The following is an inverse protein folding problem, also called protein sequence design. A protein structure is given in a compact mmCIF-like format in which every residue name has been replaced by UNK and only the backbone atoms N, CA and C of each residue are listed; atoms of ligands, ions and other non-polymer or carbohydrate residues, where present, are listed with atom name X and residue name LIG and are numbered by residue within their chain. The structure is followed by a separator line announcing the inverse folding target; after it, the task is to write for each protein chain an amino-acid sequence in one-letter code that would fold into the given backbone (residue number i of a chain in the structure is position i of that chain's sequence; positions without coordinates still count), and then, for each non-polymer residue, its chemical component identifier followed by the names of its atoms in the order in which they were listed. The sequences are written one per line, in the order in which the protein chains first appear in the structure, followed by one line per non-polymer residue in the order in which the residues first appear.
data_IF_540145606780
#
_entry.id   IF_540145606780
#
_cell.length_a   1.000
_cell.length_b   1.000
_cell.length_c   1.000
_cell.angle_alpha   90.00
_cell.angle_beta   90.00
_cell.angle_gamma   90.00
#
_symmetry.space_group_name_H-M   'P 1'
#
loop_
_entity.id
_entity.type
_entity.pdbx_description
1 polymer ?
#
# COMPACT_ATOMS: atom_id res chain seq x y z
N UNK A 1 -2.20 -0.04 -16.36
CA UNK A 1 -2.63 1.11 -16.19
C UNK A 1 -1.36 1.66 -15.72
N UNK A 2 -2.45 3.08 -16.72
CA UNK A 2 -0.97 4.35 -15.83
C UNK A 2 -1.93 4.92 -14.86
N UNK A 3 -1.25 5.26 -14.00
CA UNK A 3 -1.62 5.55 -12.63
C UNK A 3 -1.63 7.17 -13.33
N UNK A 4 -2.47 7.94 -12.95
CA UNK A 4 -3.10 9.03 -13.65
C UNK A 4 -2.02 10.53 -13.58
N UNK A 5 -1.27 10.75 -14.68
CA UNK A 5 -1.15 12.15 -14.66
C UNK A 5 0.23 12.84 -13.81
N UNK A 6 0.08 12.67 -12.17
CA UNK A 6 0.98 13.82 -11.58
C UNK A 6 1.03 13.04 -10.52
N UNK A 7 1.12 11.70 -10.33
CA UNK A 7 1.39 11.08 -9.03
C UNK A 7 2.80 10.87 -8.95
N UNK A 8 3.77 10.92 -7.70
CA UNK A 8 4.98 10.37 -7.57
C UNK A 8 5.17 9.22 -7.18
N UNK A 9 5.97 8.31 -8.17
CA UNK A 9 5.56 6.89 -7.77
C UNK A 9 7.23 6.42 -6.79
N UNK A 10 7.21 5.58 -6.10
CA UNK A 10 7.69 5.10 -4.99
C UNK A 10 7.67 3.82 -5.34
N UNK A 11 9.06 3.15 -6.13
CA UNK A 11 9.24 1.53 -6.39
C UNK A 11 9.76 0.83 -5.36
N UNK A 12 9.21 -0.33 -4.48
CA UNK A 12 10.03 -0.76 -3.58
C UNK A 12 9.83 -2.00 -4.00
N UNK A 13 11.53 -2.19 -4.30
CA UNK A 13 11.12 -3.84 -4.50
C UNK A 13 12.42 -4.99 -3.60
N UNK A 14 11.11 -5.65 -3.14
CA UNK A 14 11.24 -6.61 -1.78
C UNK A 14 10.22 -7.46 -2.00
N UNK A 15 10.21 -8.37 -0.89
CA UNK A 15 8.76 -9.37 -0.88
C UNK A 15 8.11 -9.47 0.49
N UNK A 16 6.89 -9.60 0.38
CA UNK A 16 6.10 -9.52 2.12
C UNK A 16 6.93 -8.41 2.96
N UNK A 17 6.96 -8.95 4.39
CA UNK A 17 7.15 -8.03 5.27
C UNK A 17 7.94 -6.95 5.07
N UNK A 18 8.98 -7.25 5.03
CA UNK A 18 9.93 -6.26 3.98
C UNK A 18 9.73 -4.81 3.49
N UNK A 19 8.95 -5.16 2.29
CA UNK A 19 8.13 -4.11 1.51
C UNK A 19 6.99 -3.14 2.06
N UNK A 20 6.46 -3.90 3.16
CA UNK A 20 5.30 -3.38 3.84
C UNK A 20 5.84 -2.61 4.66
N UNK A 21 7.25 -2.57 5.52
CA UNK A 21 7.59 -1.93 6.06
C UNK A 21 7.90 -0.68 6.13
N UNK A 22 8.87 -1.16 5.17
CA UNK A 22 9.36 0.53 4.01
C UNK A 22 8.27 0.92 3.98
N UNK A 23 7.25 1.35 3.17
CA UNK A 23 6.15 1.52 3.01
C UNK A 23 5.33 2.33 3.96
N UNK A 24 5.04 1.67 4.98
CA UNK A 24 4.59 1.96 6.54
C UNK A 24 5.57 3.01 6.81
N UNK A 25 6.71 3.00 6.86
CA UNK A 25 7.80 4.08 6.96
C UNK A 25 7.96 5.54 6.22
N UNK A 26 7.52 5.17 5.01
CA UNK A 26 7.41 6.33 3.65
C UNK A 26 6.46 6.96 4.48
N UNK A 27 5.49 6.21 4.60
CA UNK A 27 3.93 6.84 4.99
C UNK A 27 3.78 7.74 6.26
N UNK A 28 4.47 7.76 7.11
CA UNK A 28 5.19 8.42 8.18
C UNK A 28 5.88 9.71 7.91
N UNK A 29 6.28 9.67 6.82
CA UNK A 29 7.18 11.08 6.33
C UNK A 29 6.31 12.35 5.42
N UNK A 30 5.39 11.16 4.93
CA UNK A 30 4.38 12.14 4.09
C UNK A 30 3.18 12.27 4.69
N UNK A 31 3.08 13.89 4.86
CA UNK A 31 1.61 14.39 5.29
C UNK A 31 0.01 14.02 5.09
N UNK A 32 0.71 13.95 3.18
CA UNK A 32 -0.70 13.51 2.24
C UNK A 32 -0.87 11.72 2.45
N UNK A 33 -1.90 11.26 2.01
CA UNK A 33 -2.42 9.93 1.71
C UNK A 33 -1.58 9.14 0.44
N UNK A 34 -1.18 8.24 0.94
CA UNK A 34 0.09 7.41 0.02
C UNK A 34 -1.39 6.06 -0.27
N UNK A 35 -1.34 6.00 -1.40
CA UNK A 35 -1.33 4.77 -2.50
C UNK A 35 -0.51 3.53 -2.33
N UNK A 36 -0.73 2.50 -1.95
CA UNK A 36 -0.01 1.08 -1.54
C UNK A 36 -0.22 0.33 -3.25
N UNK A 37 0.22 0.03 -3.94
CA UNK A 37 -0.65 -0.53 -5.15
C UNK A 37 0.51 -2.51 -4.51
N UNK A 38 -0.16 -3.23 -4.81
CA UNK A 38 0.94 -4.71 -4.92
C UNK A 38 1.34 -4.80 -6.49
N UNK A 39 2.64 -5.05 -6.98
CA UNK A 39 3.05 -5.06 -8.40
C UNK A 39 2.47 -5.92 -9.39
N UNK A 40 1.36 -6.87 -8.70
CA UNK A 40 0.35 -8.01 -9.68
C UNK A 40 -0.69 -7.60 -9.13
N UNK A 41 -1.21 -6.13 -8.73
CA UNK A 41 -2.05 -6.02 -8.59
C UNK A 41 -2.89 -6.43 -7.40
N UNK A 42 -2.50 -7.40 -6.99
CA UNK A 42 -3.45 -8.44 -5.72
C UNK A 42 -3.75 -7.44 -4.60
N UNK A 43 -3.79 -6.12 -4.24
CA UNK A 43 -4.47 -5.43 -3.41
C UNK A 43 -4.25 -3.63 -4.28
N UNK A 44 -4.66 -2.92 -3.69
CA UNK A 44 -4.78 -1.21 -4.10
C UNK A 44 -4.99 -0.64 -2.85
N UNK A 45 -4.73 -0.16 -1.69
CA UNK A 45 -5.26 0.86 -0.27
C UNK A 45 -4.54 2.05 0.23
N UNK A 46 -5.25 2.55 0.76
CA UNK A 46 -4.93 3.92 1.14
C UNK A 46 -4.01 3.73 2.23
N UNK A 47 -2.66 3.92 2.55
CA UNK A 47 -1.92 4.00 3.88
C UNK A 47 -2.44 5.37 4.53
N UNK A 48 -3.59 5.11 5.53
CA UNK A 48 -4.33 6.05 6.49
C UNK A 48 -4.42 5.94 7.29
N UNK A 49 -3.87 6.16 8.31
CA UNK A 49 -3.73 5.87 9.93
C UNK A 49 -3.21 4.49 10.42
N UNK A 50 -2.47 4.06 9.61
CA UNK A 50 -2.00 2.78 9.75
C UNK A 50 -0.75 2.75 10.65
N UNK A 51 -0.56 1.85 11.30
CA UNK A 51 0.15 2.25 12.56
C UNK A 51 1.35 1.13 12.91
N UNK A 52 0.35 -0.06 12.15
CA UNK A 52 1.55 -1.36 12.53
C UNK A 52 1.32 -2.29 11.35
N UNK A 53 2.22 -3.17 11.49
CA UNK A 53 2.19 -4.17 10.09
C UNK A 53 1.00 -4.78 9.88
N UNK A 54 0.66 -5.68 11.28
CA UNK A 54 -0.46 -6.37 11.71
C UNK A 54 -1.94 -5.23 11.14
N UNK A 55 -1.85 -4.34 11.48
CA UNK A 55 -3.12 -3.76 10.65
C UNK A 55 -3.07 -3.70 9.18
N UNK A 56 -1.78 -3.27 8.45
CA UNK A 56 -1.56 -3.57 7.35
C UNK A 56 -2.38 -4.53 6.64
N UNK A 57 -1.76 -5.73 7.54
CA UNK A 57 -1.88 -7.30 6.72
C UNK A 57 -3.65 -7.13 7.11
N UNK A 58 -4.31 -6.95 7.70
CA UNK A 58 -5.88 -6.83 7.74
C UNK A 58 -6.07 -6.21 6.45
N UNK A 59 -5.85 -5.24 6.32
CA UNK A 59 -6.29 -4.00 5.19
C UNK A 59 -5.97 -5.11 4.17
N UNK A 60 -5.14 -4.93 3.86
CA UNK A 60 -4.63 -5.98 2.69
C UNK A 60 -5.81 -7.38 2.25
N UNK A 61 -5.90 -8.38 3.52
CA UNK A 61 -6.60 -8.83 3.37
C UNK A 61 -8.21 -8.40 3.11
N UNK A 62 -8.70 -7.45 3.82
CA UNK A 62 -10.02 -6.73 3.59
C UNK A 62 -10.24 -6.45 1.99
N UNK A 63 -9.10 -5.89 1.56
CA UNK A 63 -8.94 -5.24 0.09
C UNK A 63 -9.50 -6.59 -0.85
N UNK A 64 -8.23 -7.76 -0.90
CA UNK A 64 -8.92 -8.70 -1.52
C UNK A 64 -9.77 -9.16 -1.78
N UNK A 65 -11.00 -9.17 -0.35
CA UNK A 65 -11.95 -10.06 -0.45
C UNK A 65 -13.00 -9.01 -1.03
N UNK A 66 -13.45 -7.85 -1.52
CA UNK A 66 -13.96 -7.03 -1.92
C UNK A 66 -13.77 -7.43 -3.62
N UNK A 67 -12.67 -8.15 -4.08
CA UNK A 67 -12.68 -8.27 -5.28
C UNK A 67 -13.98 -9.75 -6.24
N UNK A 68 -14.47 -10.09 -4.84
CA UNK A 68 -15.33 -11.22 -5.47
C UNK A 68 -16.62 -11.39 -4.60
N UNK A 69 -16.99 -9.90 -4.57
CA UNK A 69 -18.43 -10.16 -4.48
C UNK A 69 -19.46 -9.17 -5.75
#
# INVERSE_FOLDING_TARGET
MLLSGDRETISISGLGDASLKIALSIQKCYPQPIIAVDSDYSFELVLDKINSLEQLHQKILESSYQTVS
#
